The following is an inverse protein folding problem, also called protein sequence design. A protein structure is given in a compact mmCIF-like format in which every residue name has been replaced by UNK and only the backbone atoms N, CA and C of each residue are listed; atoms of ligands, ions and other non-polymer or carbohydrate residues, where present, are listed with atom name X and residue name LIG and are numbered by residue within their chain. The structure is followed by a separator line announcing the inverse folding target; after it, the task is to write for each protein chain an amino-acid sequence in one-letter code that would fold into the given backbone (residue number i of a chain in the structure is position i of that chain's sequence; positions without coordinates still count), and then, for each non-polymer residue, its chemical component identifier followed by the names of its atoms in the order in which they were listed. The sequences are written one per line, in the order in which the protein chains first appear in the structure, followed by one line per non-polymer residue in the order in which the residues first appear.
data_IF_206961848472
#
_entry.id   IF_206961848472
#
_cell.length_a   1.000
_cell.length_b   1.000
_cell.length_c   1.000
_cell.angle_alpha   90.00
_cell.angle_beta   90.00
_cell.angle_gamma   90.00
#
_symmetry.space_group_name_H-M   'P 1'
#
loop_
_entity.id
_entity.type
_entity.pdbx_description
1 polymer ?
#
# COMPACT_ATOMS: atom_id res chain seq x y z
N UNK A 1 -41.66 -1.85 13.20
CA UNK A 1 -40.82 -3.11 13.14
C UNK A 1 -39.41 -2.72 13.35
N UNK A 2 -38.71 -3.16 14.34
CA UNK A 2 -37.27 -2.59 14.71
C UNK A 2 -36.53 -3.10 13.50
N UNK A 3 -35.77 -2.52 12.60
CA UNK A 3 -35.04 -3.32 11.70
C UNK A 3 -33.44 -3.53 12.82
N UNK A 4 -33.37 -4.61 12.49
CA UNK A 4 -32.19 -5.56 13.14
C UNK A 4 -31.06 -5.41 12.33
N UNK A 5 -30.14 -4.93 13.43
CA UNK A 5 -28.60 -4.90 13.28
C UNK A 5 -28.18 -6.01 12.59
N UNK A 6 -27.78 -5.95 11.40
CA UNK A 6 -26.82 -7.37 10.93
C UNK A 6 -25.76 -7.32 11.61
N UNK A 7 -25.14 -8.35 12.50
CA UNK A 7 -23.67 -8.24 12.75
C UNK A 7 -23.12 -9.02 11.66
N UNK A 8 -22.14 -7.73 10.95
CA UNK A 8 -21.25 -9.00 9.99
C UNK A 8 -20.08 -9.64 10.95
N UNK A 9 -20.24 -10.63 10.82
CA UNK A 9 -20.08 -11.71 11.12
C UNK A 9 -18.44 -11.52 10.03
N UNK A 10 -17.47 -11.12 10.40
CA UNK A 10 -16.20 -11.20 10.12
C UNK A 10 -14.92 -12.44 9.40
N UNK A 11 -15.79 -13.53 9.49
CA UNK A 11 -15.62 -14.96 9.45
C UNK A 11 -15.34 -15.32 7.90
N UNK A 12 -16.47 -14.74 7.06
CA UNK A 12 -16.38 -14.87 5.69
C UNK A 12 -14.51 -14.53 5.13
N UNK A 13 -14.62 -15.77 4.25
CA UNK A 13 -13.10 -16.04 3.62
C UNK A 13 -13.13 -14.49 2.82
N UNK A 14 -12.59 -13.87 2.11
CA UNK A 14 -12.80 -12.53 1.33
C UNK A 14 -12.05 -13.48 0.27
N UNK A 15 -13.45 -12.84 -1.13
CA UNK A 15 -12.81 -13.31 -2.16
C UNK A 15 -11.58 -13.31 -2.68
N UNK A 16 -10.95 -12.50 -2.47
CA UNK A 16 -9.78 -12.51 -3.02
C UNK A 16 -8.79 -12.74 -2.00
N UNK A 17 -9.07 -13.11 -0.67
CA UNK A 17 -7.87 -13.48 0.08
C UNK A 17 -7.91 -14.99 0.97
N UNK A 18 -9.10 -15.61 0.33
CA UNK A 18 -9.57 -16.42 1.29
C UNK A 18 -9.80 -16.60 2.68
N UNK A 19 -9.46 -17.43 3.99
CA UNK A 19 -9.19 -17.43 4.99
C UNK A 19 -7.79 -16.94 5.44
N UNK A 20 -8.39 -15.96 5.20
CA UNK A 20 -7.05 -14.43 5.63
C UNK A 20 -5.71 -15.53 6.75
N UNK A 21 -4.31 -15.93 7.11
CA UNK A 21 -3.67 -16.50 8.14
C UNK A 21 -3.62 -15.92 8.58
N UNK A 22 -3.31 -16.21 10.27
CA UNK A 22 -3.49 -14.95 10.96
C UNK A 22 -2.00 -14.29 11.28
N UNK A 23 -2.13 -12.99 10.91
CA UNK A 23 -1.53 -12.45 10.84
C UNK A 23 -0.62 -12.48 11.67
N UNK A 24 0.90 -12.99 11.78
CA UNK A 24 1.91 -13.03 12.20
C UNK A 24 2.37 -11.81 13.34
N UNK A 25 2.77 -12.36 14.37
CA UNK A 25 2.81 -11.14 15.42
C UNK A 25 4.44 -10.81 15.10
N UNK A 26 4.35 -9.40 14.93
CA UNK A 26 5.18 -8.86 14.92
C UNK A 26 6.81 -8.87 14.43
N UNK A 27 7.05 -8.56 13.22
CA UNK A 27 8.50 -7.74 12.96
C UNK A 27 9.05 -6.86 13.96
N UNK A 28 10.03 -7.47 14.32
CA UNK A 28 10.66 -6.62 15.38
C UNK A 28 10.96 -4.87 15.45
N UNK A 29 10.42 -4.10 16.42
CA UNK A 29 10.37 -2.68 16.32
C UNK A 29 12.02 -2.54 15.40
N UNK A 30 13.15 -3.09 16.15
CA UNK A 30 14.12 -2.65 15.51
C UNK A 30 14.84 -3.14 13.78
N UNK A 31 13.78 -4.70 13.60
CA UNK A 31 13.58 -5.38 11.92
C UNK A 31 13.35 -4.30 11.54
N UNK A 32 11.94 -3.49 11.54
CA UNK A 32 11.31 -2.62 11.25
C UNK A 32 12.23 -1.47 10.72
N UNK A 33 13.06 -0.74 11.93
CA UNK A 33 13.49 0.40 11.75
C UNK A 33 14.41 -0.07 10.90
N UNK A 34 15.55 -1.08 10.92
CA UNK A 34 16.51 -1.66 9.72
C UNK A 34 15.47 -1.86 8.46
N UNK A 35 14.94 -2.36 8.11
CA UNK A 35 13.99 -2.37 6.94
C UNK A 35 13.61 -0.73 5.98
N UNK A 36 13.41 -0.11 7.12
CA UNK A 36 12.95 1.27 6.81
C UNK A 36 14.40 2.14 6.60
N UNK A 37 15.30 2.36 7.06
CA UNK A 37 16.64 2.75 6.70
C UNK A 37 17.09 2.10 5.87
N UNK A 38 17.28 1.06 5.52
CA UNK A 38 17.81 0.28 4.48
C UNK A 38 17.00 0.72 3.27
N UNK A 39 15.65 0.76 3.22
CA UNK A 39 15.16 1.18 2.05
C UNK A 39 15.02 2.31 1.66
N UNK A 40 14.89 3.53 2.72
CA UNK A 40 15.07 5.15 2.27
C UNK A 40 17.01 5.04 1.76
N UNK A 41 17.76 4.70 2.26
CA UNK A 41 18.69 4.45 1.54
C UNK A 41 18.93 4.07 0.24
N UNK A 42 18.10 3.03 -0.31
CA UNK A 42 18.03 2.97 -1.59
C UNK A 42 17.69 3.82 -2.40
N UNK A 43 16.46 4.58 -2.10
CA UNK A 43 16.05 5.44 -2.48
C UNK A 43 17.35 6.30 -2.70
N UNK A 44 17.78 6.52 -2.18
CA UNK A 44 18.71 8.10 -2.26
C UNK A 44 19.86 7.99 -3.08
N UNK A 45 20.20 6.87 -3.70
CA UNK A 45 21.24 6.21 -4.62
C UNK A 45 20.72 5.95 -5.90
N UNK A 46 19.24 5.93 -6.01
CA UNK A 46 19.00 5.52 -6.95
C UNK A 46 19.27 6.90 -8.53
N UNK A 47 19.43 6.63 -9.23
CA UNK A 47 20.21 7.27 -10.78
C UNK A 47 18.87 7.58 -11.04
N UNK A 48 18.13 8.98 -10.84
CA UNK A 48 16.57 9.67 -10.89
C UNK A 48 16.98 10.12 -13.16
N UNK A 49 17.93 9.89 -13.24
CA UNK A 49 18.45 10.57 -15.03
C UNK A 49 17.92 8.83 -15.78
N UNK A 50 18.68 7.86 -15.40
CA UNK A 50 18.21 6.79 -15.97
C UNK A 50 16.89 6.37 -15.89
N UNK A 51 16.09 6.27 -14.93
CA UNK A 51 15.11 6.07 -14.25
C UNK A 51 13.90 7.03 -15.42
N UNK A 52 14.07 8.11 -14.99
CA UNK A 52 13.26 9.09 -16.08
C UNK A 52 13.26 8.61 -17.65
N UNK A 53 14.44 8.34 -18.16
CA UNK A 53 14.60 8.04 -19.43
C UNK A 53 14.15 6.47 -19.54
N UNK A 54 14.31 5.40 -18.24
CA UNK A 54 14.00 4.11 -18.68
C UNK A 54 12.20 3.86 -17.88
N UNK A 55 11.39 4.78 -18.08
CA UNK A 55 10.25 5.00 -17.99
C UNK A 55 9.53 5.32 -18.55
N UNK A 56 9.93 6.47 -19.13
CA UNK A 56 9.79 7.40 -20.29
C UNK A 56 7.93 7.17 -20.59
N UNK A 57 7.76 5.72 -21.17
CA UNK A 57 6.99 5.42 -22.01
C UNK A 57 5.92 5.11 -21.06
N UNK A 58 5.63 5.09 -19.52
CA UNK A 58 4.86 5.32 -18.91
C UNK A 58 4.31 3.60 -18.65
N UNK A 59 2.95 3.78 -18.96
CA UNK A 59 1.96 2.56 -19.02
C UNK A 59 2.44 1.58 -19.86
N UNK A 60 3.13 1.93 -20.90
CA UNK A 60 3.76 1.23 -22.21
C UNK A 60 4.90 0.16 -21.61
N UNK A 61 5.47 0.75 -20.08
CA UNK A 61 6.54 0.03 -19.81
C UNK A 61 6.55 -0.44 -18.52
N UNK A 62 6.76 -1.79 -18.35
CA UNK A 62 6.41 -2.61 -17.11
C UNK A 62 7.53 -2.35 -16.27
N UNK A 63 8.74 -1.56 -16.27
CA UNK A 63 9.73 -0.95 -15.31
C UNK A 63 8.66 0.13 -14.57
N UNK A 64 7.99 1.25 -15.55
CA UNK A 64 7.23 2.19 -14.62
C UNK A 64 6.31 1.69 -13.58
N UNK A 65 5.39 0.89 -14.36
CA UNK A 65 4.92 -0.46 -13.33
C UNK A 65 5.31 -0.77 -11.61
N UNK A 66 6.57 -1.44 -11.82
CA UNK A 66 7.41 -1.78 -10.75
C UNK A 66 7.55 -0.78 -9.72
N UNK A 67 8.50 0.53 -10.66
CA UNK A 67 8.82 1.45 -9.75
C UNK A 67 8.07 2.42 -9.08
N UNK A 68 6.57 2.90 -9.91
CA UNK A 68 5.39 3.23 -9.20
C UNK A 68 4.98 1.81 -8.13
N UNK A 69 4.90 0.47 -8.15
CA UNK A 69 5.01 0.11 -6.85
C UNK A 69 5.49 0.46 -5.76
N UNK A 70 6.75 0.55 -5.87
CA UNK A 70 7.79 0.83 -4.79
C UNK A 70 7.47 2.73 -4.00
N UNK A 71 6.94 3.36 -5.04
CA UNK A 71 7.07 4.40 -4.43
C UNK A 71 5.34 4.86 -4.80
N UNK A 72 5.02 6.01 -3.16
CA UNK A 72 3.64 6.62 -3.34
C UNK A 72 4.04 7.36 -4.61
N UNK A 73 2.84 7.98 -5.65
CA UNK A 73 3.02 9.13 -6.58
C UNK A 73 2.04 10.58 -6.13
N UNK A 74 2.57 11.22 -6.62
CA UNK A 74 1.42 12.75 -6.13
C UNK A 74 0.16 12.07 -6.14
N UNK A 75 -0.38 11.57 -7.21
CA UNK A 75 -1.82 11.70 -7.15
C UNK A 75 -2.75 10.87 -6.38
N UNK A 76 -1.72 10.12 -5.55
CA UNK A 76 -2.16 9.46 -4.52
C UNK A 76 -2.06 9.75 -3.33
N UNK A 77 -1.27 10.95 -3.12
CA UNK A 77 -0.44 11.68 -1.75
C UNK A 77 -1.74 12.50 -1.45
N UNK A 78 -2.30 13.25 -2.18
CA UNK A 78 -3.73 14.13 -2.17
C UNK A 78 -4.60 13.39 -1.48
N UNK A 79 -4.82 11.73 -1.41
CA UNK A 79 -5.66 11.05 -1.08
C UNK A 79 -5.47 10.55 0.50
N UNK A 80 -4.17 10.63 0.97
CA UNK A 80 -3.70 10.09 2.47
C UNK A 80 -3.91 11.94 2.96
N UNK A 81 -3.41 12.78 2.87
CA UNK A 81 -3.17 14.26 3.26
C UNK A 81 -4.50 14.54 3.40
N UNK A 82 -5.42 14.40 2.90
CA UNK A 82 -7.24 14.69 2.70
C UNK A 82 -7.70 13.88 3.73
N UNK A 83 -7.39 12.74 4.28
CA UNK A 83 -7.75 11.79 5.08
C UNK A 83 -8.72 12.09 6.00
N UNK A 84 -10.10 12.40 6.67
CA UNK A 84 -10.82 12.68 7.01
C UNK A 84 -10.72 11.27 8.68
N UNK A 85 -11.30 12.47 9.75
CA UNK A 85 -11.33 11.10 10.77
C UNK A 85 -12.15 10.04 10.60
N UNK A 86 -13.63 10.57 9.64
CA UNK A 86 -14.07 9.34 9.66
C UNK A 86 -13.96 8.31 8.39
N UNK A 87 -12.52 8.49 7.77
CA UNK A 87 -12.28 7.65 7.03
C UNK A 87 -11.69 6.98 7.50
N UNK A 88 -12.12 5.31 6.76
CA UNK A 88 -11.41 3.97 7.51
C UNK A 88 -10.13 3.94 7.24
N UNK A 89 -9.02 3.42 7.97
CA UNK A 89 -7.75 3.36 7.84
C UNK A 89 -7.13 1.71 7.03
N UNK A 90 -8.24 1.38 7.48
CA UNK A 90 -8.27 -0.13 6.76
C UNK A 90 -8.45 -0.58 5.40
N UNK A 91 -9.87 0.81 4.99
CA UNK A 91 -10.01 0.84 3.14
C UNK A 91 -9.00 2.10 2.75
N UNK A 92 -8.05 2.53 3.48
CA UNK A 92 -6.92 3.53 2.87
C UNK A 92 -5.78 2.28 3.03
N UNK A 93 -5.40 1.74 3.74
CA UNK A 93 -4.05 0.29 3.60
C UNK A 93 -4.50 -0.54 2.29
N UNK A 94 -5.62 -0.83 2.22
CA UNK A 94 -6.17 -1.70 1.44
C UNK A 94 -6.34 -1.05 -0.28
N UNK A 95 -6.40 0.32 0.03
CA UNK A 95 -6.46 0.74 -1.91
C UNK A 95 -5.07 1.23 -1.87
N UNK A 96 -3.90 1.69 -0.64
CA UNK A 96 -2.57 1.16 -1.03
C UNK A 96 -1.77 0.31 -1.55
N UNK A 97 -2.40 -0.65 -1.14
CA UNK A 97 -1.58 -2.10 -1.47
C UNK A 97 -2.08 -3.07 -2.62
N UNK A 98 -3.51 -2.62 -2.71
CA UNK A 98 -4.25 -3.71 -3.54
C UNK A 98 -4.63 -3.31 -5.01
N UNK A 99 -4.65 -1.69 -5.17
CA UNK A 99 -4.62 -0.75 -5.80
C UNK A 99 -4.21 0.59 -6.27
N UNK A 100 -2.81 0.12 -6.39
CA UNK A 100 -1.61 0.99 -6.98
C UNK A 100 -1.60 2.02 -7.99
#
# INVERSE_FOLDING_TARGET
MKKSKKKSSSAHADKDYGLAEPLMDTISVEELETKKNCFLNKLKTVNLHQLNLDTRDQNGNLKWFQERKKRRTASKFGEICKMRSTTSCRRQVHAIIYNP
#
